data_IF_628396694889
#
_entry.id   IF_628396694889
#
_cell.length_a   1.000
_cell.length_b   1.000
_cell.length_c   1.000
_cell.angle_alpha   90.00
_cell.angle_beta   90.00
_cell.angle_gamma   90.00
#
_symmetry.space_group_name_H-M   'P 1'
#
loop_
_entity.id
_entity.type
_entity.pdbx_description
1 polymer ?
#
# COMPACT_ATOMS: atom_id res chain seq x y z
N UNK A 1 -12.23 -9.79 -11.68
CA UNK A 1 -11.13 -9.59 -11.37
C UNK A 1 -10.62 -8.49 -10.79
N UNK A 2 -9.58 -8.44 -10.07
CA UNK A 2 -8.48 -7.67 -8.86
C UNK A 2 -7.13 -7.23 -9.38
N UNK A 3 -7.20 -5.78 -9.81
CA UNK A 3 -5.81 -5.47 -10.31
C UNK A 3 -5.27 -4.68 -8.94
N UNK A 4 -4.00 -5.11 -8.48
CA UNK A 4 -3.10 -4.16 -7.76
C UNK A 4 -2.32 -3.48 -8.49
N UNK A 5 -2.67 -2.16 -8.52
CA UNK A 5 -1.59 -1.00 -9.05
C UNK A 5 -0.64 -0.70 -8.14
N UNK A 6 0.73 -0.62 -8.82
CA UNK A 6 2.18 0.12 -8.15
C UNK A 6 2.41 1.45 -9.56
N UNK A 7 2.88 2.40 -8.47
CA UNK A 7 2.89 3.64 -9.15
C UNK A 7 4.35 3.90 -9.51
N UNK A 8 4.99 3.93 -10.39
CA UNK A 8 6.57 3.90 -10.82
C UNK A 8 6.68 5.44 -9.82
N UNK A 9 7.84 5.28 -9.04
CA UNK A 9 8.12 6.93 -8.46
C UNK A 9 6.85 8.08 -7.89
N UNK A 10 5.71 7.30 -7.36
CA UNK A 10 4.56 7.91 -7.28
C UNK A 10 4.57 8.88 -6.86
N UNK A 11 5.78 9.91 -5.84
CA UNK A 11 5.87 10.76 -5.67
C UNK A 11 6.55 11.78 -6.75
N UNK A 12 7.64 11.17 -6.88
CA UNK A 12 8.69 12.39 -7.65
C UNK A 12 7.99 12.71 -8.97
N UNK A 13 6.62 11.86 -9.54
CA UNK A 13 6.23 12.26 -11.18
C UNK A 13 5.07 13.28 -10.45
N UNK A 14 4.80 13.58 -9.40
CA UNK A 14 3.36 14.24 -9.53
C UNK A 14 3.62 15.98 -10.08
N UNK A 15 3.00 16.26 -11.31
CA UNK A 15 3.23 17.24 -12.24
C UNK A 15 2.44 18.71 -11.25
N UNK A 16 3.20 19.56 -11.09
CA UNK A 16 2.76 20.64 -10.17
C UNK A 16 1.81 21.52 -11.02
N UNK A 17 1.66 21.20 -11.74
CA UNK A 17 0.54 22.43 -12.90
C UNK A 17 -0.40 21.53 -12.48
N UNK A 18 -1.03 20.44 -12.83
CA UNK A 18 -1.70 19.55 -12.25
C UNK A 18 -2.23 19.30 -10.80
N UNK A 19 -1.70 19.51 -10.13
CA UNK A 19 -1.87 20.07 -8.17
C UNK A 19 -2.75 21.12 -8.21
N UNK A 20 -1.93 22.29 -8.58
CA UNK A 20 -2.37 23.55 -9.02
C UNK A 20 -3.75 23.63 -9.42
N UNK A 21 -4.23 23.21 -10.41
CA UNK A 21 -5.45 23.04 -11.15
C UNK A 21 -6.40 21.73 -10.75
N UNK A 22 -6.19 20.84 -9.88
CA UNK A 22 -6.59 19.87 -9.01
C UNK A 22 -7.29 20.90 -7.56
N UNK A 23 -6.41 21.55 -6.95
CA UNK A 23 -7.05 22.35 -5.83
C UNK A 23 -7.47 23.57 -6.11
N UNK A 24 -7.38 24.17 -7.36
CA UNK A 24 -8.84 25.46 -8.15
C UNK A 24 -9.79 24.36 -8.10
N UNK A 25 -9.89 23.49 -8.92
CA UNK A 25 -10.89 22.92 -9.26
C UNK A 25 -11.69 22.09 -7.89
N UNK A 26 -11.33 22.12 -7.03
CA UNK A 26 -11.68 21.87 -5.79
C UNK A 26 -12.03 22.59 -4.51
N UNK A 27 -11.90 23.90 -4.98
CA UNK A 27 -12.16 25.27 -4.67
C UNK A 27 -11.45 26.28 -3.50
N UNK A 28 -10.49 25.12 -3.20
CA UNK A 28 -9.00 25.82 -2.83
C UNK A 28 -9.01 27.72 -3.82
N UNK A 29 -9.02 28.26 -2.96
CA UNK A 29 -8.66 29.63 -3.32
C UNK A 29 -7.39 30.15 -3.90
N UNK A 30 -7.01 31.12 -4.76
CA UNK A 30 -6.10 31.36 -5.23
C UNK A 30 -4.76 31.88 -4.20
N UNK A 31 -4.69 32.13 -2.81
CA UNK A 31 -3.98 32.80 -1.82
C UNK A 31 -3.22 31.33 -1.74
N UNK A 32 -4.27 30.09 -1.07
CA UNK A 32 -3.95 28.90 -0.41
C UNK A 32 -3.50 27.96 -1.78
N UNK A 33 -3.57 28.30 -2.93
CA UNK A 33 -2.92 27.48 -4.05
C UNK A 33 -1.86 27.86 -4.35
N UNK A 34 -1.09 29.37 -4.54
CA UNK A 34 0.04 29.47 -4.29
C UNK A 34 0.93 29.52 -3.46
N UNK A 35 0.30 29.48 -2.32
CA UNK A 35 1.19 28.95 -0.41
C UNK A 35 1.55 27.60 -0.99
N UNK A 36 0.79 26.77 -1.10
CA UNK A 36 0.96 25.51 -1.34
C UNK A 36 2.35 24.98 -2.28
N UNK A 37 1.65 25.80 -3.59
CA UNK A 37 2.26 25.66 -4.66
C UNK A 37 4.32 26.29 -4.45
N UNK A 38 4.18 27.10 -3.69
CA UNK A 38 5.37 28.05 -2.75
C UNK A 38 6.13 26.70 -2.24
N UNK A 39 5.41 26.09 -1.19
CA UNK A 39 5.89 25.28 -0.22
C UNK A 39 7.30 24.16 -1.12
N UNK A 40 6.25 23.71 -2.29
CA UNK A 40 7.00 22.32 -2.40
C UNK A 40 7.69 22.90 -4.29
N UNK A 41 7.95 24.20 -4.66
CA UNK A 41 8.93 24.10 -5.76
C UNK A 41 9.96 25.17 -4.95
N UNK A 42 10.21 25.29 -3.92
CA UNK A 42 11.67 26.21 -3.15
C UNK A 42 12.62 25.09 -3.17
N UNK A 43 12.22 23.71 -2.47
CA UNK A 43 13.03 22.68 -2.38
C UNK A 43 13.95 22.52 -3.73
N UNK A 44 15.60 22.61 -3.22
CA UNK A 44 16.46 22.64 -4.06
C UNK A 44 17.27 21.49 -3.83
N UNK A 45 17.85 20.18 -4.34
CA UNK A 45 19.05 18.97 -3.99
C UNK A 45 19.83 19.45 -4.22
N UNK A 46 21.26 18.73 -3.60
CA UNK A 46 22.66 18.39 -3.91
C UNK A 46 22.51 17.32 -4.06
N UNK A 47 23.62 16.83 -4.49
CA UNK A 47 24.51 15.44 -4.51
C UNK A 47 25.33 15.67 -3.27
N UNK A 48 25.33 14.41 -2.46
CA UNK A 48 26.56 14.50 -1.19
C UNK A 48 27.93 13.64 -1.79
N UNK A 49 28.85 13.83 -2.24
CA UNK A 49 30.30 13.58 -3.02
C UNK A 49 30.90 13.44 -1.82
N UNK A 50 31.33 12.15 -1.12
CA UNK A 50 32.22 11.88 0.16
C UNK A 50 32.24 13.19 1.22
N UNK A 51 30.09 13.44 1.61
CA UNK A 51 30.38 14.27 3.05
C UNK A 51 29.87 15.50 2.24
N UNK A 52 30.30 16.36 0.97
CA UNK A 52 30.42 17.97 0.40
C UNK A 52 29.17 17.63 -0.29
N UNK A 53 28.33 18.70 0.08
CA UNK A 53 27.44 18.81 -1.21
C UNK A 53 27.53 19.58 -2.11
N UNK A 54 27.61 18.85 -3.50
CA UNK A 54 27.75 19.24 -4.73
C UNK A 54 26.62 19.13 -5.60
N UNK A 55 26.70 20.30 -6.70
CA UNK A 55 25.76 20.72 -7.91
C UNK A 55 24.02 20.95 -7.00
N UNK A 56 23.48 21.70 -8.01
CA UNK A 56 22.33 22.69 -7.55
C UNK A 56 21.10 21.80 -8.36
N UNK A 57 20.51 21.26 -7.72
CA UNK A 57 19.09 20.29 -8.90
C UNK A 57 17.67 21.12 -8.28
N UNK A 58 17.52 21.27 -9.33
CA UNK A 58 16.16 22.34 -9.07
C UNK A 58 15.12 21.33 -10.11
N UNK A 59 13.99 20.92 -9.22
CA UNK A 59 12.73 19.92 -9.83
C UNK A 59 12.23 20.83 -10.24
N UNK A 60 11.17 20.12 -11.49
CA UNK A 60 10.12 20.60 -11.91
C UNK A 60 8.84 20.36 -11.87
N UNK A 61 8.83 19.25 -11.29
CA UNK A 61 7.69 17.96 -10.62
C UNK A 61 7.83 17.87 -9.28
N UNK A 62 6.98 16.93 -8.32
CA UNK A 62 7.12 15.73 -7.61
C UNK A 62 6.97 16.64 -6.10
N UNK A 63 6.65 15.52 -5.29
CA UNK A 63 6.42 15.86 -3.99
C UNK A 63 8.06 15.28 -3.22
N UNK A 64 8.59 15.99 -2.16
CA UNK A 64 9.52 15.40 -1.40
C UNK A 64 9.14 14.52 -0.52
N UNK A 65 9.77 13.16 -0.74
CA UNK A 65 9.42 12.17 0.51
C UNK A 65 10.18 12.61 1.39
N UNK A 66 9.58 12.24 3.00
CA UNK A 66 9.63 12.65 3.74
C UNK A 66 9.29 14.10 4.29
N UNK A 67 8.53 14.97 3.13
CA UNK A 67 7.65 16.60 3.90
C UNK A 67 6.96 15.99 4.70
N UNK A 68 6.76 16.53 5.58
CA UNK A 68 5.35 16.55 6.48
C UNK A 68 3.70 17.13 5.56
N UNK A 69 3.88 17.63 4.47
CA UNK A 69 2.56 18.44 3.48
C UNK A 69 2.34 17.45 2.59
N UNK A 70 3.97 16.67 2.09
CA UNK A 70 3.75 15.71 0.92
C UNK A 70 2.34 14.91 1.10
N UNK A 71 2.58 13.59 1.60
CA UNK A 71 1.36 12.43 1.69
C UNK A 71 -0.09 13.60 1.79
N UNK A 72 -0.42 14.71 2.10
CA UNK A 72 -1.80 15.36 2.07
C UNK A 72 -1.74 15.92 0.94
N UNK A 73 -0.57 16.53 -0.11
CA UNK A 73 -0.51 16.59 -1.81
C UNK A 73 -1.00 15.60 -2.26
N UNK A 74 -0.12 14.70 -1.80
CA UNK A 74 -0.58 13.22 -2.88
C UNK A 74 -2.05 12.76 -2.37
N UNK A 75 -2.49 12.63 -1.22
CA UNK A 75 -4.13 12.45 -1.03
C UNK A 75 -4.96 13.40 -1.75
N UNK A 76 -4.59 14.52 -2.23
CA UNK A 76 -5.40 15.39 -3.04
C UNK A 76 -5.46 14.84 -4.68
N UNK A 77 -4.10 14.29 -4.84
CA UNK A 77 -3.84 13.52 -6.68
C UNK A 77 -4.85 12.06 -6.25
N UNK A 78 -4.41 11.11 -5.26
CA UNK A 78 -5.94 10.21 -5.22
C UNK A 78 -7.23 10.62 -5.59
N UNK A 79 -7.35 11.48 -5.00
CA UNK A 79 -8.58 12.29 -4.83
C UNK A 79 -9.38 12.52 -6.30
N UNK A 80 -8.26 12.77 -6.96
CA UNK A 80 -9.19 12.81 -8.34
C UNK A 80 -8.80 11.18 -8.92
N UNK A 81 -8.31 10.41 -8.52
CA UNK A 81 -8.09 9.29 -9.56
C UNK A 81 -9.14 8.58 -9.15
N UNK A 82 -9.57 8.50 -7.95
CA UNK A 82 -11.26 8.56 -7.16
C UNK A 82 -12.62 8.96 -7.91
N UNK A 83 -12.02 10.33 -8.45
CA UNK A 83 -13.41 10.61 -8.84
C UNK A 83 -13.59 10.47 -10.20
N UNK A 84 -12.78 9.66 -10.95
CA UNK A 84 -12.13 9.11 -12.17
C UNK A 84 -12.92 7.48 -12.37
N UNK A 85 -12.54 6.91 -11.20
CA UNK A 85 -13.13 5.54 -11.21
C UNK A 85 -14.81 5.77 -10.74
N UNK A 86 -14.79 6.83 -9.84
CA UNK A 86 -16.47 6.66 -9.05
C UNK A 86 -17.15 7.55 -10.34
N UNK A 87 -16.81 8.19 -11.18
CA UNK A 87 -17.74 8.39 -12.79
C UNK A 87 -18.22 7.04 -13.22
N UNK A 88 -17.22 6.12 -13.42
CA UNK A 88 -17.29 5.21 -14.19
C UNK A 88 -18.22 4.14 -14.01
N UNK A 89 -18.02 4.17 -12.58
CA UNK A 89 -19.06 3.46 -11.94
C UNK A 89 -20.69 3.67 -11.50
N UNK A 90 -20.78 5.19 -11.47
CA UNK A 90 -22.07 5.54 -11.35
C UNK A 90 -22.58 5.45 -13.08
N UNK A 91 -21.81 5.80 -14.12
CA UNK A 91 -22.28 5.14 -15.23
C UNK A 91 -22.32 3.81 -15.52
N UNK A 92 -22.01 3.29 -14.60
CA UNK A 92 -22.63 1.97 -14.74
C UNK A 92 -21.39 0.87 -15.58
N UNK A 93 -20.18 1.55 -16.33
CA UNK A 93 -19.83 0.99 -17.46
C UNK A 93 -18.59 0.34 -16.48
N UNK A 94 -18.41 0.47 -15.42
CA UNK A 94 -17.46 -0.42 -14.43
C UNK A 94 -18.61 -1.31 -13.70
N UNK A 95 -18.15 -2.35 -13.06
CA UNK A 95 -18.85 -3.02 -12.23
C UNK A 95 -18.26 -3.69 -11.01
N UNK A 96 -17.88 -2.92 -9.99
CA UNK A 96 -17.41 -3.41 -8.94
C UNK A 96 -17.77 -5.12 -8.45
N UNK A 97 -17.08 -5.54 -7.54
CA UNK A 97 -17.22 -6.31 -6.43
C UNK A 97 -18.30 -6.67 -5.59
N UNK A 98 -19.38 -7.02 -5.08
CA UNK A 98 -20.41 -7.00 -4.00
C UNK A 98 -19.39 -7.96 -2.93
N UNK A 99 -19.29 -7.19 -1.38
CA UNK A 99 -18.76 -7.90 -0.51
C UNK A 99 -20.10 -8.53 0.58
N UNK A 100 -20.56 -8.63 0.07
CA UNK A 100 -21.58 -9.54 0.64
C UNK A 100 -23.78 -9.47 -0.30
N UNK A 101 -24.22 -10.63 -0.01
CA UNK A 101 -25.50 -10.38 -0.50
C UNK A 101 -26.44 -9.57 -0.23
N UNK A 102 -26.46 -8.28 -1.37
CA UNK A 102 -26.97 -7.42 -1.47
C UNK A 102 -26.40 -5.81 -0.73
N UNK A 103 -25.01 -6.04 -0.40
CA UNK A 103 -24.41 -5.37 -0.06
C UNK A 103 -23.38 -4.37 -0.78
N UNK A 104 -22.87 -3.17 -0.45
CA UNK A 104 -22.42 -2.01 -0.85
C UNK A 104 -20.83 -3.29 -2.44
N UNK A 105 -21.28 -2.07 -3.21
CA UNK A 105 -20.40 -3.13 -4.48
C UNK A 105 -18.92 -2.05 -4.13
N UNK A 106 -17.77 -2.46 -4.37
CA UNK A 106 -16.62 -2.09 -4.35
C UNK A 106 -15.85 -1.95 -5.46
N UNK A 107 -15.90 -0.65 -5.99
CA UNK A 107 -15.04 -0.61 -7.10
C UNK A 107 -13.08 -0.42 -7.19
N UNK A 108 -13.15 0.52 -6.43
CA UNK A 108 -11.53 0.44 -5.40
C UNK A 108 -11.15 0.85 -4.35
N UNK A 109 -10.18 0.24 -3.66
CA UNK A 109 -9.32 1.14 -2.88
C UNK A 109 -8.32 1.35 -2.76
N UNK A 110 -7.96 2.76 -2.63
CA UNK A 110 -6.75 3.35 -2.43
C UNK A 110 -6.38 3.50 -1.10
N UNK A 111 -5.00 3.37 -1.07
CA UNK A 111 -3.92 3.97 0.00
C UNK A 111 -2.55 4.37 -0.36
N UNK A 112 -2.48 5.14 -0.21
CA UNK A 112 -0.70 6.15 -0.62
C UNK A 112 -0.93 5.82 -2.04
N UNK A 113 0.65 5.30 -2.12
CA UNK A 113 0.55 4.22 -3.77
C UNK A 113 0.47 3.41 -3.98
N UNK A 114 -0.48 2.42 -2.85
CA UNK A 114 -0.60 1.39 -3.68
C UNK A 114 -2.80 1.85 -3.62
N UNK A 115 -2.88 0.92 -5.01
CA UNK A 115 -4.12 1.17 -5.20
C UNK A 115 -4.75 -0.62 -5.88
N UNK A 116 -5.79 -1.01 -5.17
CA UNK A 116 -6.76 -1.95 -5.67
C UNK A 116 -7.87 -1.79 -6.52
N UNK A 117 -7.81 -2.25 -7.30
CA UNK A 117 -9.03 -1.81 -8.66
C UNK A 117 -10.27 -3.37 -8.54
N UNK A 118 -11.61 -3.26 -8.56
CA UNK A 118 -11.74 -4.30 -9.00
C UNK A 118 -12.84 -4.17 -9.94
N UNK A 119 -13.40 -5.14 -10.42
CA UNK A 119 -14.19 -4.81 -12.01
C UNK A 119 -14.28 -6.36 -12.09
N UNK A 120 -15.33 -7.00 -13.68
CA UNK A 120 -15.57 -8.20 -14.23
C UNK A 120 -14.46 -8.34 -14.98
N UNK A 121 -14.13 -9.47 -14.84
CA UNK A 121 -13.14 -10.12 -16.39
C UNK A 121 -13.93 -10.03 -17.56
N UNK A 122 -14.13 -8.92 -17.99
CA UNK A 122 -14.80 -8.81 -19.19
C UNK A 122 -14.00 -7.58 -20.55
N UNK A 123 -13.83 -7.66 -21.50
CA UNK A 123 -12.84 -6.88 -22.18
C UNK A 123 -13.53 -5.17 -22.20
N UNK A 124 -14.69 -4.93 -22.26
CA UNK A 124 -15.75 -3.57 -21.93
C UNK A 124 -15.28 -3.08 -20.74
N UNK A 125 -14.78 -3.92 -19.39
CA UNK A 125 -14.60 -3.69 -18.44
C UNK A 125 -12.95 -3.19 -18.27
N UNK A 126 -12.42 -4.23 -18.92
CA UNK A 126 -10.95 -3.49 -18.87
C UNK A 126 -10.61 -2.76 -19.84
N UNK A 127 -11.43 -2.20 -21.36
CA UNK A 127 -11.34 -1.12 -22.03
C UNK A 127 -11.23 0.48 -21.07
N UNK A 128 -12.16 0.23 -20.70
CA UNK A 128 -12.98 1.42 -19.43
C UNK A 128 -12.06 1.70 -18.32
N UNK A 129 -11.13 0.85 -18.15
CA UNK A 129 -10.42 0.21 -16.99
C UNK A 129 -8.70 1.21 -17.60
N UNK A 130 -8.31 0.82 -18.40
CA UNK A 130 -7.81 1.50 -19.50
C UNK A 130 -7.73 2.87 -19.91
N UNK A 131 -8.62 3.44 -20.42
CA UNK A 131 -9.50 4.85 -20.65
C UNK A 131 -8.90 5.88 -19.33
N UNK A 132 -9.41 5.03 -18.02
CA UNK A 132 -8.92 5.83 -16.67
C UNK A 132 -7.68 5.80 -16.37
N UNK A 133 -7.24 4.98 -16.68
CA UNK A 133 -5.14 4.43 -16.13
C UNK A 133 -4.93 5.74 -17.37
N UNK A 134 -4.75 6.17 -18.72
CA UNK A 134 -4.11 6.67 -19.36
C UNK A 134 -5.03 8.13 -19.27
N UNK A 135 -6.16 8.18 -18.99
CA UNK A 135 -6.59 9.63 -18.31
C UNK A 135 -5.58 10.19 -17.24
N UNK A 136 -5.69 9.45 -16.38
CA UNK A 136 -5.04 9.74 -15.19
C UNK A 136 -3.23 9.78 -15.11
N UNK A 137 -2.77 9.01 -15.49
CA UNK A 137 -1.34 8.99 -16.24
C UNK A 137 -1.05 10.07 -17.35
N UNK A 138 -1.53 10.99 -17.88
CA UNK A 138 -2.08 12.08 -19.04
C UNK A 138 -1.97 13.25 -17.82
N UNK A 139 -2.70 13.42 -17.37
CA UNK A 139 -3.09 14.59 -16.65
C UNK A 139 -2.17 14.49 -15.54
N UNK A 140 -1.68 13.39 -14.56
CA UNK A 140 -1.21 13.60 -13.26
C UNK A 140 0.45 13.72 -13.39
N UNK A 141 0.91 13.12 -14.43
CA UNK A 141 2.06 12.48 -14.16
C UNK A 141 2.55 11.17 -14.32
N UNK A 142 1.74 10.67 -13.10
CA UNK A 142 2.33 9.14 -12.38
C UNK A 142 1.93 8.39 -13.72
N UNK A 143 2.80 7.16 -13.48
CA UNK A 143 3.00 5.97 -14.20
C UNK A 143 3.02 4.85 -13.30
N UNK A 144 1.85 3.85 -14.24
CA UNK A 144 1.85 2.64 -13.94
C UNK A 144 3.28 1.41 -13.88
N UNK A 145 3.76 1.25 -13.04
CA UNK A 145 4.75 0.34 -13.17
C UNK A 145 3.97 -1.33 -13.58
N UNK A 146 4.01 -1.19 -14.87
CA UNK A 146 3.71 -2.72 -15.45
C UNK A 146 4.32 -3.95 -14.85
N UNK A 147 5.55 -3.45 -14.44
CA UNK A 147 6.01 -5.12 -13.93
C UNK A 147 6.08 -5.46 -12.35
N UNK A 148 5.87 -4.61 -11.73
CA UNK A 148 5.21 -4.58 -10.11
C UNK A 148 3.59 -4.74 -9.91
N UNK A 149 2.82 -4.17 -11.32
CA UNK A 149 1.15 -4.10 -10.80
C UNK A 149 1.02 -5.93 -11.27
N UNK A 150 -0.05 -6.16 -10.15
CA UNK A 150 -0.47 -7.72 -10.84
C UNK A 150 -1.71 -7.81 -10.45
N UNK A 151 -2.34 -8.86 -11.78
CA UNK A 151 -3.55 -9.11 -12.16
C UNK A 151 -4.18 -10.53 -11.41
N UNK A 152 -5.34 -10.43 -10.93
CA UNK A 152 -6.15 -11.64 -10.02
C UNK A 152 -7.30 -12.17 -10.69
N UNK A 153 -7.65 -12.90 -11.34
CA UNK A 153 -8.61 -13.75 -11.18
C UNK A 153 -9.26 -14.31 -10.67
N UNK A 154 -11.03 -14.67 -11.01
CA UNK A 154 -11.81 -15.41 -10.08
C UNK A 154 -11.30 -16.77 -10.64
N UNK A 155 -11.33 -17.97 -10.14
CA UNK A 155 -11.81 -19.09 -10.69
C UNK A 155 -12.41 -19.69 -11.78
N UNK A 156 -13.95 -18.73 -11.99
CA UNK A 156 -14.74 -18.88 -12.70
C UNK A 156 -14.20 -17.88 -13.98
N UNK A 157 -13.28 -17.16 -14.15
CA UNK A 157 -12.76 -16.56 -15.66
C UNK A 157 -12.52 -17.36 -16.20
N UNK A 158 -12.45 -18.03 -17.17
CA UNK A 158 -12.41 -18.82 -18.54
C UNK A 158 -10.55 -18.42 -18.67
N UNK A 159 -10.34 -19.39 -19.16
CA UNK A 159 -8.44 -19.47 -19.72
C UNK A 159 -8.26 -17.90 -20.75
N UNK A 160 -9.12 -18.01 -21.92
CA UNK A 160 -9.46 -16.70 -22.94
C UNK A 160 -9.32 -15.54 -23.00
N UNK A 161 -9.91 -15.52 -21.84
CA UNK A 161 -10.46 -13.93 -21.10
C UNK A 161 -9.32 -13.97 -20.13
N UNK A 162 -9.34 -14.56 -19.61
CA UNK A 162 -7.37 -14.14 -18.52
C UNK A 162 -6.19 -13.83 -19.62
N UNK A 163 -6.29 -14.41 -20.79
CA UNK A 163 -5.30 -13.91 -21.43
C UNK A 163 -5.65 -12.78 -22.40
N UNK A 164 -6.73 -12.64 -22.56
CA UNK A 164 -7.36 -11.24 -23.56
C UNK A 164 -7.02 -10.42 -22.62
N UNK A 165 -7.10 -10.16 -21.24
CA UNK A 165 -6.88 -9.10 -20.46
C UNK A 165 -5.85 -9.37 -20.06
N UNK A 166 -4.83 -10.07 -20.20
CA UNK A 166 -3.81 -10.30 -19.66
C UNK A 166 -2.68 -9.04 -20.72
N UNK A 167 -3.16 -9.38 -21.88
CA UNK A 167 -2.44 -8.80 -23.12
C UNK A 167 -2.92 -7.77 -23.65
N UNK A 168 -4.03 -7.33 -23.66
CA UNK A 168 -4.69 -5.62 -23.34
C UNK A 168 -3.87 -4.65 -22.17
N UNK A 169 -3.57 -5.55 -20.82
CA UNK A 169 -2.97 -4.52 -20.02
C UNK A 169 -1.35 -4.23 -19.48
N UNK A 170 -1.43 -5.68 -20.58
CA UNK A 170 0.01 -5.68 -20.55
C UNK A 170 0.85 -5.97 -18.62
N UNK A 171 0.05 -6.85 -17.84
CA UNK A 171 0.51 -6.96 -16.84
C UNK A 171 0.84 -8.31 -16.23
N UNK A 172 1.48 -8.85 -15.30
CA UNK A 172 1.87 -10.11 -14.45
C UNK A 172 0.01 -10.31 -14.00
N UNK A 173 -0.18 -11.93 -14.76
CA UNK A 173 -1.35 -12.58 -13.32
C UNK A 173 -0.57 -13.02 -12.66
N UNK A 174 -1.22 -13.03 -10.98
CA UNK A 174 -1.13 -13.68 -9.90
C UNK A 174 -1.97 -14.89 -9.46
N UNK A 175 -1.29 -15.67 -9.53
CA UNK A 175 -2.29 -17.02 -8.60
C UNK A 175 -3.14 -16.70 -7.38
N UNK A 176 -1.75 -15.70 -6.59
CA UNK A 176 -2.27 -15.78 -5.25
C UNK A 176 -1.49 -14.63 -5.21
N UNK A 177 -2.82 -13.78 -3.82
CA UNK A 177 -1.42 -11.99 -3.66
C UNK A 177 -0.59 -12.91 -2.56
N UNK A 178 0.28 -12.46 -2.54
CA UNK A 178 1.07 -12.62 -1.60
C UNK A 178 1.04 -11.54 -0.12
N UNK A 179 0.80 -10.39 -0.33
CA UNK A 179 0.23 -9.66 0.83
C UNK A 179 -0.72 -8.21 0.02
N UNK A 180 -1.11 -7.96 0.83
CA UNK A 180 -1.38 -6.74 0.73
C UNK A 180 -1.80 -5.77 1.67
N UNK A 181 -0.94 -4.97 1.98
CA UNK A 181 -0.34 -3.67 3.05
C UNK A 181 0.17 -4.91 4.18
N UNK A 182 0.96 -5.40 3.94
CA UNK A 182 1.39 -6.33 4.98
C UNK A 182 0.81 -7.95 5.47
N UNK A 183 -0.32 -7.76 4.93
CA UNK A 183 -1.56 -8.97 5.51
C UNK A 183 -2.15 -9.34 4.52
N UNK A 184 -2.18 -11.09 5.04
CA UNK A 184 -1.89 -12.36 3.95
C UNK A 184 -3.86 -11.67 3.40
N UNK A 185 -3.91 -12.06 1.91
CA UNK A 185 -5.67 -11.54 1.57
C UNK A 185 -6.26 -12.60 1.94
N UNK A 186 -5.95 -13.95 1.62
CA UNK A 186 -6.80 -15.10 2.24
C UNK A 186 -6.53 -15.75 3.56
N UNK A 187 -6.96 -15.73 4.76
CA UNK A 187 -7.18 -16.44 5.63
C UNK A 187 -8.20 -17.82 5.69
N UNK A 188 -7.54 -18.88 4.29
CA UNK A 188 -8.44 -20.31 4.35
C UNK A 188 -9.17 -20.84 5.85
N UNK A 189 -9.54 -21.71 5.63
CA UNK A 189 -10.32 -22.26 6.79
C UNK A 189 -9.26 -22.89 7.71
N UNK A 190 -8.15 -23.34 7.31
CA UNK A 190 -6.52 -23.39 7.92
C UNK A 190 -5.76 -21.93 8.62
N UNK A 191 -6.82 -21.80 9.09
CA UNK A 191 -6.75 -19.85 9.98
C UNK A 191 -5.05 -19.82 10.13
N UNK A 192 -4.65 -20.93 11.17
CA UNK A 192 -2.75 -21.11 11.73
C UNK A 192 -2.01 -20.79 10.65
N UNK A 193 -1.99 -21.54 9.78
CA UNK A 193 -1.33 -21.00 8.61
C UNK A 193 -0.60 -19.55 8.07
N UNK A 194 -1.99 -19.07 7.98
CA UNK A 194 -1.87 -17.61 7.35
C UNK A 194 -1.44 -16.64 8.34
N UNK A 195 -1.67 -17.32 9.71
CA UNK A 195 -0.31 -16.42 10.72
C UNK A 195 1.08 -16.98 11.30
N UNK A 196 1.08 -17.92 10.87
CA UNK A 196 2.47 -18.40 11.01
C UNK A 196 3.73 -17.36 11.21
N UNK A 197 3.60 -16.51 10.26
CA UNK A 197 4.45 -15.25 9.88
C UNK A 197 4.95 -14.15 10.85
N UNK A 198 3.56 -14.25 11.62
CA UNK A 198 3.29 -13.34 13.17
C UNK A 198 4.67 -13.63 14.36
N UNK A 199 4.47 -15.20 14.37
CA UNK A 199 5.16 -16.58 15.39
C UNK A 199 6.35 -15.95 14.75
N UNK A 200 6.99 -16.42 13.86
CA UNK A 200 8.00 -16.36 13.38
C UNK A 200 9.24 -14.97 13.34
N UNK A 201 7.93 -14.03 13.65
CA UNK A 201 9.05 -12.56 13.25
C UNK A 201 9.08 -12.05 14.94
N UNK A 202 8.38 -12.81 15.75
CA UNK A 202 8.22 -12.66 17.01
C UNK A 202 9.24 -12.92 17.56
N UNK A 203 9.54 -14.48 17.04
CA UNK A 203 10.57 -15.62 17.87
C UNK A 203 12.20 -14.62 17.18
N UNK A 204 11.83 -14.42 15.88
CA UNK A 204 13.24 -14.34 15.63
C UNK A 204 13.92 -12.56 16.46
N UNK A 205 12.64 -11.68 16.59
CA UNK A 205 13.29 -10.66 17.37
C UNK A 205 13.53 -10.90 19.18
N UNK A 206 13.21 -12.12 19.83
CA UNK A 206 13.89 -12.24 20.79
C UNK A 206 14.54 -13.26 21.24
N UNK A 207 15.19 -14.35 19.55
CA UNK A 207 16.22 -14.92 19.50
C UNK A 207 17.31 -13.91 19.23
N UNK A 208 17.29 -12.18 18.24
CA UNK A 208 18.52 -11.63 18.36
C UNK A 208 18.78 -10.91 19.37
N UNK A 209 17.54 -11.07 20.53
CA UNK A 209 18.05 -10.85 21.96
C UNK A 209 18.60 -11.51 23.09
N UNK A 210 18.53 -12.56 22.82
CA UNK A 210 19.30 -13.84 23.61
C UNK A 210 20.61 -13.78 23.57
N UNK A 211 21.50 -14.19 24.75
CA UNK A 211 22.94 -13.70 24.64
C UNK A 211 23.42 -12.11 24.69
N UNK A 212 22.23 -11.29 24.63
CA UNK A 212 22.59 -9.75 25.23
C UNK A 212 22.21 -9.76 26.68
N UNK A 213 23.24 -9.03 27.40
CA UNK A 213 23.12 -9.32 28.77
C UNK A 213 22.47 -8.25 28.89
N UNK A 214 21.08 -8.50 29.31
CA UNK A 214 19.72 -7.38 29.59
C UNK A 214 18.92 -7.29 31.16
N UNK A 215 19.15 -6.95 31.57
CA UNK A 215 18.24 -6.69 33.02
C UNK A 215 17.11 -6.90 32.73
N UNK A 216 16.16 -7.60 33.65
CA UNK A 216 15.31 -7.57 33.85
C UNK A 216 13.90 -6.45 33.25
N UNK A 217 14.30 -5.65 33.54
CA UNK A 217 13.65 -4.20 33.59
C UNK A 217 13.88 -3.85 31.70
N UNK A 218 14.95 -3.97 31.67
CA UNK A 218 15.22 -4.47 29.81
C UNK A 218 14.82 -5.26 28.74
N UNK A 219 14.35 -6.44 29.31
CA UNK A 219 14.00 -7.33 29.03
C UNK A 219 12.51 -6.88 28.82
N UNK A 220 12.05 -6.60 29.79
CA UNK A 220 9.83 -5.83 29.82
C UNK A 220 9.77 -4.96 28.76
N UNK A 221 10.67 -4.01 28.77
CA UNK A 221 10.51 -2.81 28.01
C UNK A 221 10.79 -3.31 26.07
N UNK A 222 11.58 -4.29 26.31
CA UNK A 222 11.93 -5.10 24.92
C UNK A 222 10.40 -5.60 24.09
N UNK A 223 9.86 -6.43 25.46
CA UNK A 223 8.95 -7.01 25.19
C UNK A 223 7.31 -5.93 24.75
N UNK A 224 7.49 -5.44 25.64
CA UNK A 224 6.19 -4.23 25.62
C UNK A 224 6.29 -3.43 24.09
N UNK A 225 7.37 -2.67 23.81
CA UNK A 225 8.27 -2.05 23.23
C UNK A 225 8.14 -2.64 21.27
N UNK A 226 8.18 -3.56 21.35
CA UNK A 226 8.35 -4.49 20.32
C UNK A 226 7.94 -6.06 19.96
N UNK A 227 8.35 -6.85 21.09
CA UNK A 227 7.21 -8.29 20.79
C UNK A 227 6.23 -8.12 20.67
N UNK A 228 5.42 -7.26 21.68
CA UNK A 228 3.99 -6.89 21.37
C UNK A 228 3.55 -6.03 20.80
N UNK A 229 3.75 -5.30 20.10
CA UNK A 229 3.61 -4.44 18.77
C UNK A 229 3.68 -5.09 17.81
N UNK A 230 4.41 -6.33 17.31
CA UNK A 230 4.00 -7.05 16.04
C UNK A 230 3.36 -7.51 15.63
N UNK A 231 2.15 -8.40 16.65
CA UNK A 231 0.85 -8.50 15.97
C UNK A 231 0.17 -7.57 15.95
N UNK A 232 -0.14 -6.06 16.70
CA UNK A 232 -1.40 -5.43 16.96
C UNK A 232 -1.71 -4.83 15.79
N UNK A 233 -0.85 -4.83 14.66
CA UNK A 233 -1.69 -4.39 13.54
C UNK A 233 -2.58 -5.64 12.58
N UNK A 234 -1.61 -7.20 12.97
CA UNK A 234 -2.32 -7.77 12.42
C UNK A 234 -3.90 -8.21 13.08
N UNK A 235 -4.21 -8.26 14.52
CA UNK A 235 -5.30 -8.01 15.68
C UNK A 235 -6.10 -7.12 15.18
N UNK A 236 -5.61 -6.13 14.80
CA UNK A 236 -6.69 -4.74 14.63
C UNK A 236 -7.32 -4.87 13.59
N UNK A 237 -7.48 -6.15 12.25
CA UNK A 237 -7.84 -6.85 11.18
C UNK A 237 -8.36 -7.99 11.65
N UNK A 238 -7.76 -8.83 12.20
CA UNK A 238 -8.07 -10.08 12.29
C UNK A 238 -8.31 -10.69 13.89
N UNK A 239 -8.73 -12.05 13.97
CA UNK A 239 -9.18 -12.46 15.31
C UNK A 239 -8.19 -13.54 15.56
N UNK A 240 -7.02 -13.55 15.96
CA UNK A 240 -6.16 -14.00 16.03
C UNK A 240 -6.97 -15.83 16.93
N UNK A 241 -6.62 -16.71 16.23
CA UNK A 241 -6.49 -18.13 16.99
C UNK A 241 -5.89 -18.12 17.90
N UNK A 242 -6.56 -18.41 19.11
CA UNK A 242 -6.19 -18.99 20.40
C UNK A 242 -4.88 -19.34 20.97
N UNK A 243 -4.69 -20.48 20.48
CA UNK A 243 -3.51 -21.19 20.05
C UNK A 243 -2.83 -20.60 19.92
N UNK A 244 -2.55 -19.90 19.01
CA UNK A 244 -1.19 -19.19 18.22
C UNK A 244 -0.90 -17.83 19.54
N UNK A 245 -1.86 -17.51 19.96
CA UNK A 245 -1.54 -16.42 21.13
C UNK A 245 -0.83 -17.22 22.47
N UNK A 246 -1.25 -18.50 22.72
CA UNK A 246 -0.81 -18.90 23.54
C UNK A 246 0.61 -19.51 23.41
N UNK A 247 1.09 -19.72 22.01
CA UNK A 247 2.33 -20.46 21.40
C UNK A 247 3.08 -18.65 20.96
N UNK A 248 2.57 -17.67 21.30
CA UNK A 248 3.50 -16.70 21.19
C UNK A 248 3.39 -16.01 22.69
N UNK A 249 2.73 -15.76 23.45
CA UNK A 249 2.99 -15.95 25.27
C UNK A 249 4.42 -16.89 25.45
N UNK A 250 4.14 -18.25 25.07
CA UNK A 250 4.94 -19.16 25.40
C UNK A 250 6.80 -18.44 25.24
N UNK A 251 6.67 -18.25 24.25
CA UNK A 251 8.03 -17.28 23.33
C UNK A 251 8.29 -16.16 24.41
N UNK A 252 7.61 -15.45 24.65
CA UNK A 252 8.09 -14.22 25.55
C UNK A 252 8.34 -14.99 26.65
N UNK A 253 7.32 -15.40 27.06
CA UNK A 253 7.39 -16.19 28.75
C UNK A 253 9.37 -16.70 28.67
N UNK A 254 9.35 -17.59 27.89
CA UNK A 254 10.69 -18.34 27.93
C UNK A 254 11.71 -17.21 27.67
N UNK A 255 11.52 -15.86 27.23
CA UNK A 255 12.57 -14.76 26.52
C UNK A 255 12.41 -13.94 28.46
N UNK A 256 11.55 -13.96 28.64
CA UNK A 256 11.53 -13.15 30.12
C UNK A 256 12.38 -14.02 31.09
N UNK A 257 12.16 -15.10 31.44
CA UNK A 257 12.21 -15.99 32.34
C UNK A 257 13.69 -17.02 32.16
N UNK A 258 14.03 -17.31 30.79
CA UNK A 258 14.73 -18.43 30.64
C UNK A 258 16.30 -17.94 30.27
N UNK A 259 16.66 -16.63 30.85
CA UNK A 259 18.36 -16.63 31.28
C UNK A 259 18.76 -17.06 33.07
N UNK A 260 17.90 -17.60 33.93
CA UNK A 260 17.95 -17.82 35.14
C UNK A 260 18.88 -19.33 35.33
N UNK A 261 19.14 -20.01 34.19
CA UNK A 261 19.88 -21.01 34.38
C UNK A 261 21.34 -21.31 33.82
N UNK A 262 22.17 -20.54 34.39
CA UNK A 262 23.66 -20.75 34.35
C UNK A 262 24.57 -20.46 35.83
N UNK A 263 24.17 -20.98 36.75
CA UNK A 263 25.09 -20.75 37.59
C UNK A 263 25.47 -22.43 38.10
#
# INVERSE_FOLDING_TARGET
MALKLDMSKAYDRVEWLYMAKLMKKMGFCEAWVKLMMGCISIATYSILINGEPQGNIVPTRGLRQGDPLSPYLFLLCTKAFHGLLKKVEDMGEIKGVSISCNGPKLTHFLFADDSLIFCRAQDNDCQKLLEILNTYERASGQQINRDKTTLFFSKSTSPDMQESIKQALGVPVVQQYEKYLGLPPFIGRKKKEGFDNIKQRVWKKLQGWEGKLLSQVGREVLIKAVAQALPTYMMSCFKLPIGLCHEIEALIKKFFWGQRGGG
#
